data_IF_309866843931
#
_entry.id   IF_309866843931
#
_cell.length_a   1.000
_cell.length_b   1.000
_cell.length_c   1.000
_cell.angle_alpha   90.00
_cell.angle_beta   90.00
_cell.angle_gamma   90.00
#
_symmetry.space_group_name_H-M   'P 1'
#
loop_
_entity.id
_entity.type
_entity.pdbx_description
1 polymer ?
#
# COMPACT_ATOMS: atom_id res chain seq x y z
N UNK A 1 21.68 13.38 -12.05
CA UNK A 1 22.69 11.87 -11.23
C UNK A 1 21.51 11.46 -9.96
N UNK A 2 20.61 10.44 -10.21
CA UNK A 2 20.41 10.08 -9.00
C UNK A 2 21.10 10.11 -7.77
N UNK A 3 20.72 10.85 -6.56
CA UNK A 3 21.48 10.85 -5.04
C UNK A 3 21.50 9.26 -4.49
N UNK A 4 22.54 9.02 -4.89
CA UNK A 4 22.97 7.86 -3.81
C UNK A 4 22.16 7.46 -2.90
N UNK A 5 20.90 6.76 -2.48
CA UNK A 5 20.28 6.33 -1.45
C UNK A 5 21.22 5.79 -0.13
N UNK A 6 21.46 5.78 0.95
CA UNK A 6 21.59 4.68 2.00
C UNK A 6 20.92 3.80 1.93
N UNK A 7 21.25 2.01 1.87
CA UNK A 7 19.91 1.29 1.64
C UNK A 7 19.26 1.28 3.16
N UNK A 8 19.52 2.16 4.52
CA UNK A 8 18.35 2.31 5.17
C UNK A 8 17.57 2.95 5.18
N UNK A 9 17.62 3.86 4.02
CA UNK A 9 17.24 5.32 3.62
C UNK A 9 15.51 4.59 2.71
N UNK A 10 16.44 3.63 1.66
CA UNK A 10 15.11 2.77 0.98
C UNK A 10 14.54 2.49 1.47
N UNK A 11 14.54 1.64 2.93
CA UNK A 11 13.17 0.83 3.53
C UNK A 11 12.17 1.72 4.31
N UNK A 12 12.63 3.14 4.14
CA UNK A 12 11.89 3.79 5.49
C UNK A 12 11.40 4.96 4.62
N UNK A 13 11.93 4.98 3.57
CA UNK A 13 10.87 5.74 2.38
C UNK A 13 9.89 5.08 1.93
N UNK A 14 9.81 4.12 1.66
CA UNK A 14 8.52 3.19 1.27
C UNK A 14 7.49 3.30 2.63
N UNK A 15 7.97 3.23 3.70
CA UNK A 15 6.96 3.11 4.76
C UNK A 15 6.46 3.97 5.03
N UNK A 16 7.25 5.73 4.98
CA UNK A 16 6.17 7.02 5.23
C UNK A 16 6.37 7.76 4.52
N UNK A 17 7.46 8.21 4.09
CA UNK A 17 7.80 8.92 3.08
C UNK A 17 7.03 9.36 1.50
N UNK A 18 7.36 7.74 1.06
CA UNK A 18 6.82 7.33 0.02
C UNK A 18 5.55 6.29 -0.16
N UNK A 19 4.86 6.28 1.27
CA UNK A 19 3.90 5.28 1.08
C UNK A 19 2.95 5.33 -0.11
N UNK A 20 3.07 3.64 -0.70
CA UNK A 20 2.06 3.92 -2.07
C UNK A 20 0.49 4.34 -2.11
N UNK A 21 -0.08 3.80 -1.22
CA UNK A 21 -1.49 4.14 -0.66
C UNK A 21 -1.55 5.88 -0.76
N UNK A 22 -1.13 6.07 0.47
CA UNK A 22 -1.55 7.36 1.43
C UNK A 22 -0.58 8.29 0.54
N UNK A 23 0.47 8.49 -0.20
CA UNK A 23 0.78 9.36 -0.90
C UNK A 23 1.14 9.08 -2.25
N UNK A 24 1.69 8.03 -2.95
CA UNK A 24 1.79 7.87 -4.12
C UNK A 24 0.44 7.59 -5.02
N UNK A 25 -0.83 7.45 -4.00
CA UNK A 25 -2.34 6.47 -4.53
C UNK A 25 -2.21 5.77 -5.66
N UNK A 26 -1.06 4.55 -5.34
CA UNK A 26 -1.20 3.27 -5.68
C UNK A 26 -2.09 2.16 -5.14
N UNK A 27 -2.08 1.11 -5.60
CA UNK A 27 -2.94 0.39 -5.35
C UNK A 27 -4.21 0.48 -4.48
N UNK A 28 -4.71 1.16 -4.99
CA UNK A 28 -5.89 1.74 -4.46
C UNK A 28 -7.01 0.91 -4.84
N UNK A 29 -6.99 0.35 -5.98
CA UNK A 29 -8.14 -0.67 -6.70
C UNK A 29 -8.16 -2.33 -5.46
N UNK A 30 -7.16 -2.70 -4.66
CA UNK A 30 -7.60 -3.68 -3.89
C UNK A 30 -7.79 -3.03 -2.81
N UNK A 31 -7.20 -2.22 -2.03
CA UNK A 31 -7.34 -1.36 -0.92
C UNK A 31 -8.98 -0.96 -0.65
N UNK A 32 -9.81 -0.35 -2.29
CA UNK A 32 -11.33 -0.23 -1.79
C UNK A 32 -12.23 -1.74 -1.74
N UNK A 33 -11.70 -2.59 -2.64
CA UNK A 33 -12.41 -3.65 -3.15
C UNK A 33 -12.45 -4.69 -1.69
N UNK A 34 -11.39 -4.58 -0.61
CA UNK A 34 -10.49 -5.64 0.11
C UNK A 34 -10.86 -5.62 1.25
N UNK A 35 -10.64 -4.00 1.76
CA UNK A 35 -10.89 -3.47 3.12
C UNK A 35 -12.03 -3.30 4.14
N UNK A 36 -13.14 -4.17 3.55
CA UNK A 36 -14.02 -3.88 5.05
C UNK A 36 -13.78 -4.70 5.98
N UNK A 37 -13.04 -5.76 5.92
CA UNK A 37 -12.67 -6.78 7.13
C UNK A 37 -11.22 -6.65 7.40
N UNK A 38 -10.90 -6.29 8.68
CA UNK A 38 -8.78 -6.37 8.82
C UNK A 38 -8.28 -7.67 8.69
N UNK A 39 -9.14 -8.49 8.78
CA UNK A 39 -8.73 -10.11 8.55
C UNK A 39 -8.32 -10.21 6.94
N UNK A 40 -9.20 -9.64 6.10
CA UNK A 40 -9.04 -9.84 4.36
C UNK A 40 -8.24 -8.88 4.10
N UNK A 41 -8.30 -7.42 4.91
CA UNK A 41 -7.06 -6.14 4.58
C UNK A 41 -5.77 -6.71 4.69
N UNK A 42 -5.23 -7.72 5.77
CA UNK A 42 -4.03 -8.03 6.82
C UNK A 42 -3.58 -9.29 5.29
N UNK A 43 -4.71 -10.51 4.83
CA UNK A 43 -4.55 -11.39 3.92
C UNK A 43 -4.01 -11.07 2.70
N UNK A 44 -4.68 -9.70 2.30
CA UNK A 44 -4.77 -9.39 1.10
C UNK A 44 -3.22 -8.50 1.03
N UNK A 45 -2.68 -7.93 2.15
CA UNK A 45 -1.29 -6.87 2.43
C UNK A 45 -0.26 -8.04 2.06
N UNK A 46 -0.70 -9.18 3.10
CA UNK A 46 0.29 -10.32 3.13
C UNK A 46 0.84 -11.12 2.01
N UNK A 47 -0.25 -11.64 1.15
CA UNK A 47 -0.11 -12.04 -0.08
C UNK A 47 0.51 -10.81 -1.67
N UNK A 48 -0.02 -9.54 -1.33
CA UNK A 48 0.73 -8.56 -2.01
C UNK A 48 2.22 -8.77 -1.83
N UNK A 49 2.62 -8.79 -0.30
CA UNK A 49 3.98 -7.59 0.07
C UNK A 49 4.71 -9.39 -0.55
N UNK A 50 4.48 -10.60 -0.61
CA UNK A 50 4.87 -12.04 -0.83
C UNK A 50 5.18 -11.91 -2.72
N UNK A 51 3.87 -11.75 -2.99
CA UNK A 51 4.32 -11.36 -4.95
C UNK A 51 4.93 -10.39 -5.08
N UNK A 52 4.85 -8.71 -4.34
CA UNK A 52 5.76 -7.91 -4.90
C UNK A 52 7.47 -8.34 -4.34
N UNK A 53 7.78 -8.80 -3.36
CA UNK A 53 8.96 -9.44 -2.80
C UNK A 53 9.82 -10.47 -3.61
N UNK A 54 8.90 -11.33 -4.37
CA UNK A 54 9.21 -12.86 -5.23
C UNK A 54 9.65 -11.73 -6.73
N UNK A 55 8.50 -11.42 -7.11
CA UNK A 55 8.51 -10.65 -8.33
C UNK A 55 9.65 -9.52 -8.39
N UNK A 56 9.77 -8.38 -7.55
CA UNK A 56 11.32 -7.70 -7.53
C UNK A 56 12.73 -8.73 -7.60
N UNK A 57 12.53 -9.94 -7.09
CA UNK A 57 14.29 -10.73 -6.85
C UNK A 57 13.66 -10.84 -8.33
N UNK A 58 13.02 -11.85 -9.40
CA UNK A 58 12.92 -12.42 -10.20
C UNK A 58 13.41 -10.88 -11.47
N UNK A 59 12.57 -9.90 -11.03
CA UNK A 59 13.15 -8.88 -12.42
C UNK A 59 14.15 -8.44 -11.75
N UNK A 60 14.79 -8.21 -11.08
CA UNK A 60 16.02 -7.66 -10.78
C UNK A 60 17.08 -8.50 -11.20
N UNK A 61 16.96 -9.35 -11.13
CA UNK A 61 17.73 -10.50 -11.54
C UNK A 61 17.92 -10.57 -13.14
N UNK A 62 16.41 -10.75 -13.98
CA UNK A 62 16.83 -10.87 -15.16
C UNK A 62 16.43 -9.64 -15.95
N UNK A 63 16.76 -8.29 -15.43
CA UNK A 63 16.52 -7.47 -16.16
C UNK A 63 17.79 -7.28 -17.51
N UNK A 64 18.75 -7.06 -17.27
CA UNK A 64 19.37 -7.56 -18.53
C UNK A 64 18.74 -8.31 -20.11
N UNK A 65 17.87 -9.46 -19.26
CA UNK A 65 17.98 -10.41 -20.35
C UNK A 65 16.14 -10.13 -21.30
N UNK A 66 15.73 -8.59 -20.89
CA UNK A 66 14.30 -8.16 -21.04
C UNK A 66 14.04 -7.14 -21.95
N UNK A 67 14.04 -7.24 -23.12
CA UNK A 67 13.88 -5.91 -23.80
C UNK A 67 13.07 -4.98 -23.46
N UNK A 68 13.30 -3.38 -23.75
CA UNK A 68 12.51 -2.59 -23.61
C UNK A 68 10.78 -2.88 -23.96
N UNK A 69 10.87 -3.26 -25.25
CA UNK A 69 9.67 -3.31 -25.88
C UNK A 69 8.38 -4.20 -25.25
N UNK A 70 9.06 -4.95 -24.77
CA UNK A 70 7.99 -6.09 -24.07
C UNK A 70 8.09 -6.50 -22.36
N UNK A 71 8.89 -4.91 -22.08
CA UNK A 71 8.89 -4.87 -20.18
C UNK A 71 7.68 -5.09 -19.73
N UNK A 72 6.82 -4.49 -19.82
CA UNK A 72 5.64 -4.66 -18.91
C UNK A 72 5.12 -5.57 -19.31
N UNK A 73 4.91 -6.27 -20.43
CA UNK A 73 4.33 -7.57 -20.47
C UNK A 73 4.69 -8.99 -20.03
N UNK A 74 6.28 -8.73 -19.96
CA UNK A 74 7.28 -9.99 -19.16
C UNK A 74 6.87 -10.13 -17.19
N UNK A 75 6.65 -8.51 -16.83
CA UNK A 75 6.58 -8.22 -15.72
C UNK A 75 5.00 -8.57 -15.13
N UNK A 76 3.96 -8.27 -15.71
CA UNK A 76 2.84 -8.91 -15.91
C UNK A 76 2.72 -10.60 -15.70
N UNK A 77 3.64 -10.95 -16.82
CA UNK A 77 3.33 -12.27 -16.70
C UNK A 77 4.11 -13.30 -15.19
N UNK A 78 5.17 -12.53 -14.96
CA UNK A 78 5.79 -12.96 -13.73
C UNK A 78 5.10 -12.64 -12.53
N UNK A 79 4.64 -11.71 -12.78
CA UNK A 79 3.71 -11.28 -11.12
C UNK A 79 2.11 -12.22 -11.43
N UNK A 80 1.82 -12.97 -12.41
CA UNK A 80 1.11 -13.89 -12.73
C UNK A 80 0.97 -14.82 -12.30
N UNK A 81 2.15 -15.53 -12.17
CA UNK A 81 2.65 -16.76 -12.02
C UNK A 81 3.19 -16.60 -9.95
N UNK A 82 3.43 -15.40 -9.74
CA UNK A 82 3.17 -15.18 -8.13
C UNK A 82 2.57 -15.28 -7.40
N UNK A 83 1.08 -14.69 -8.52
CA UNK A 83 -0.25 -14.82 -7.68
C UNK A 83 -0.86 -15.87 -7.76
N UNK A 84 -0.50 -16.75 -8.70
CA UNK A 84 -1.02 -17.98 -9.09
C UNK A 84 -0.65 -19.16 -7.21
N UNK A 85 1.10 -18.87 -7.46
CA UNK A 85 1.71 -19.42 -6.20
C UNK A 85 0.65 -19.27 -4.68
N UNK A 86 0.67 -17.73 -4.87
CA UNK A 86 0.05 -17.32 -3.41
C UNK A 86 -1.36 -17.67 -3.27
N UNK A 87 -2.27 -17.86 -4.35
CA UNK A 87 -3.55 -17.83 -4.63
C UNK A 87 -3.54 -19.46 -3.55
N UNK A 88 -2.82 -20.43 -4.42
CA UNK A 88 -2.69 -21.65 -3.97
C UNK A 88 -2.25 -22.14 -2.72
N UNK A 89 -1.54 -20.91 -1.63
CA UNK A 89 -1.06 -20.92 -0.94
C UNK A 89 -2.14 -20.33 0.38
N UNK A 90 -2.71 -19.67 -0.41
CA UNK A 90 -3.78 -18.65 0.45
C UNK A 90 -5.27 -20.17 0.94
N UNK A 91 -5.67 -20.97 -0.06
CA UNK A 91 -6.31 -21.97 -0.22
C UNK A 91 -5.50 -22.73 0.71
N UNK A 92 -4.55 -23.42 0.36
CA UNK A 92 -4.01 -24.56 1.77
C UNK A 92 -4.22 -23.94 3.14
N UNK A 93 -3.83 -22.73 3.33
CA UNK A 93 -3.92 -22.38 4.73
C UNK A 93 -4.88 -21.99 5.66
N UNK A 94 -5.62 -20.62 4.81
CA UNK A 94 -7.08 -20.65 4.78
C UNK A 94 -7.86 -20.01 3.97
N UNK A 95 -8.23 -21.47 4.18
CA UNK A 95 -9.66 -21.80 2.57
C UNK A 95 -11.00 -20.84 3.34
N UNK A 96 -11.09 -20.25 4.20
CA UNK A 96 -12.38 -19.47 4.50
C UNK A 96 -11.75 -17.99 4.38
N UNK A 97 -10.56 -17.44 4.48
CA UNK A 97 -10.09 -15.77 3.79
C UNK A 97 -9.85 -16.13 2.19
N UNK A 98 -9.63 -17.42 2.12
CA UNK A 98 -9.42 -17.69 0.13
C UNK A 98 -10.87 -17.58 -0.63
N UNK A 99 -12.13 -18.26 0.12
CA UNK A 99 -13.52 -17.89 -0.39
C UNK A 99 -13.77 -16.74 -0.40
N UNK A 100 -13.45 -15.45 0.41
CA UNK A 100 -14.19 -14.72 0.89
C UNK A 100 -13.23 -13.40 0.10
N UNK A 101 -11.86 -13.52 -0.18
CA UNK A 101 -10.84 -12.84 -1.05
C UNK A 101 -11.62 -13.43 -2.75
N UNK A 102 -11.65 -14.23 -2.76
CA UNK A 102 -11.66 -14.97 -4.30
C UNK A 102 -10.78 -14.47 -5.59
N UNK A 103 -12.17 -13.76 -5.83
CA UNK A 103 -11.55 -13.05 -7.25
C UNK A 103 -11.06 -11.60 -7.00
N UNK A 104 -10.80 -11.31 -6.01
CA UNK A 104 -10.34 -10.17 -5.23
C UNK A 104 -8.81 -10.20 -5.79
N UNK A 105 -8.40 -11.39 -5.75
CA UNK A 105 -7.15 -12.02 -5.54
C UNK A 105 -6.19 -12.02 -6.97
N UNK A 106 -7.16 -12.26 -7.82
CA UNK A 106 -6.69 -11.33 -9.29
C UNK A 106 -6.39 -10.36 -9.82
N UNK A 107 -6.54 -9.43 -8.98
CA UNK A 107 -6.50 -8.17 -9.00
C UNK A 107 -4.71 -7.49 -8.48
N UNK A 108 -4.01 -8.64 -7.60
CA UNK A 108 -2.98 -8.52 -7.52
C UNK A 108 -2.03 -8.33 -8.53
N UNK A 109 -2.43 -9.14 -9.88
CA UNK A 109 -1.89 -8.98 -10.86
C UNK A 109 -1.61 -7.94 -11.67
N UNK A 110 -2.67 -7.19 -11.57
CA UNK A 110 -2.61 -5.54 -12.57
C UNK A 110 -2.72 -4.75 -11.28
N UNK A 111 -1.88 -4.32 -10.02
CA UNK A 111 -1.75 -3.66 -9.12
C UNK A 111 -0.89 -2.55 -9.47
N UNK A 112 -0.76 -1.47 -9.65
CA UNK A 112 -0.38 -0.35 -10.07
C UNK A 112 1.01 -0.20 -9.54
N UNK A 113 0.49 -0.49 -8.05
CA UNK A 113 2.21 -0.59 -6.69
C UNK A 113 2.76 -1.32 -7.69
N UNK A 114 2.98 -2.49 -7.47
CA UNK A 114 3.94 -3.30 -7.92
C UNK A 114 4.22 -3.23 -9.38
N UNK A 115 3.77 -3.45 -10.02
CA UNK A 115 3.98 -2.83 -11.92
C UNK A 115 5.06 -1.60 -11.63
N UNK A 116 4.37 -0.32 -11.22
CA UNK A 116 4.97 0.94 -10.72
C UNK A 116 6.64 0.92 -10.19
N UNK A 117 6.43 -0.33 -9.12
CA UNK A 117 8.31 -0.38 -8.31
C UNK A 117 8.81 -1.54 -9.15
N UNK A 118 8.14 -1.67 -10.04
CA UNK A 118 8.52 -3.23 -11.16
C UNK A 118 9.70 -2.68 -11.95
N UNK A 119 8.85 -1.20 -12.58
CA UNK A 119 9.43 -0.31 -13.41
C UNK A 119 10.07 0.46 -13.25
N UNK A 120 9.58 1.75 -12.10
CA UNK A 120 10.58 2.53 -11.22
C UNK A 120 11.79 2.38 -10.91
N UNK A 121 11.80 1.37 -10.18
CA UNK A 121 13.21 1.37 -9.17
C UNK A 121 13.54 -0.49 -9.22
N UNK A 122 12.97 -1.75 -9.15
CA UNK A 122 13.52 -3.06 -9.72
C UNK A 122 14.25 -3.33 -10.65
N UNK A 123 14.14 -2.40 -12.13
CA UNK A 123 14.73 -2.79 -13.07
C UNK A 123 15.81 -1.96 -13.13
N UNK A 124 16.06 -0.86 -12.98
CA UNK A 124 17.29 -0.10 -12.72
C UNK A 124 18.50 -0.26 -11.38
N UNK A 125 17.64 -0.70 -9.97
CA UNK A 125 18.83 -1.37 -9.48
C UNK A 125 19.26 -2.42 -9.16
N UNK A 126 20.10 -3.05 -8.35
CA UNK A 126 20.80 -3.71 -8.16
C UNK A 126 19.97 -4.66 -7.23
N UNK A 127 19.84 -6.37 -7.53
CA UNK A 127 19.38 -7.00 -6.25
C UNK A 127 18.49 -6.61 -5.13
N UNK A 128 19.66 -6.49 -4.11
CA UNK A 128 19.79 -5.85 -3.06
C UNK A 128 18.84 -4.62 -2.40
N UNK A 129 18.87 -3.84 -3.94
CA UNK A 129 18.36 -2.44 -3.23
C UNK A 129 17.21 -2.44 -3.87
N UNK A 130 16.61 -3.57 -5.03
CA UNK A 130 15.42 -4.14 -5.11
C UNK A 130 14.41 -4.80 -4.04
N UNK A 131 14.82 -5.24 -3.50
CA UNK A 131 14.61 -6.20 -2.29
C UNK A 131 14.49 -5.28 -0.70
N UNK A 132 14.93 -4.58 -0.97
CA UNK A 132 14.74 -3.73 0.36
C UNK A 132 13.67 -2.46 0.22
N UNK A 133 13.80 -2.20 -1.43
CA UNK A 133 12.76 -1.21 -1.58
C UNK A 133 10.83 -1.65 -1.49
N UNK A 134 11.37 -3.28 -2.07
CA UNK A 134 9.84 -4.21 -2.31
C UNK A 134 9.68 -4.30 -0.82
N UNK A 135 10.15 -4.20 0.38
CA UNK A 135 9.88 -4.89 1.57
C UNK A 135 9.52 -3.41 2.22
N UNK A 136 10.24 -2.23 2.01
CA UNK A 136 9.62 -1.40 2.86
C UNK A 136 7.95 -0.89 2.12
N UNK A 137 8.12 -0.82 0.99
CA UNK A 137 6.88 -0.64 0.10
C UNK A 137 5.57 -1.63 0.48
N UNK A 138 5.87 -2.51 0.87
CA UNK A 138 5.25 -4.24 1.40
C UNK A 138 4.45 -3.49 2.42
N UNK A 139 5.58 -3.06 3.37
CA UNK A 139 5.22 -2.56 4.60
C UNK A 139 4.07 -1.58 4.82
N UNK A 140 4.75 -0.80 3.73
CA UNK A 140 3.92 0.20 4.03
C UNK A 140 2.64 0.20 3.36
N UNK A 141 2.34 -0.53 2.50
CA UNK A 141 1.01 -1.04 1.56
C UNK A 141 0.03 -1.39 2.70
N UNK A 142 0.84 -2.82 3.62
CA UNK A 142 -0.01 -3.32 4.64
C UNK A 142 -0.70 -3.04 5.26
N UNK A 143 0.47 -1.19 6.33
CA UNK A 143 0.39 -0.89 7.62
C UNK A 143 -1.52 0.12 6.96
N UNK A 144 -0.86 0.93 5.43
CA UNK A 144 -2.15 1.50 4.71
C UNK A 144 -3.59 0.75 4.53
N UNK A 145 -3.55 -0.41 4.41
CA UNK A 145 -4.35 -1.39 4.38
C UNK A 145 -5.19 -2.02 5.72
N UNK A 146 -4.35 -1.60 6.63
CA UNK A 146 -4.76 -2.33 8.34
C UNK A 146 -5.34 -1.01 8.29
N UNK A 147 -5.25 0.27 8.20
CA UNK A 147 -5.49 1.54 9.10
C UNK A 147 -6.76 2.01 8.05
N UNK A 148 -6.96 1.29 6.86
CA UNK A 148 -8.05 1.08 6.03
C UNK A 148 -9.53 0.69 6.61
N UNK A 149 -9.03 -0.96 6.44
CA UNK A 149 -9.55 -1.93 7.42
C UNK A 149 -10.42 -1.73 8.25
N UNK A 150 -9.12 -1.29 9.70
CA UNK A 150 -10.20 -1.10 11.20
C UNK A 150 -11.11 0.14 10.76
N UNK A 151 -10.42 1.40 10.12
CA UNK A 151 -11.77 2.40 10.35
C UNK A 151 -12.78 1.83 9.63
N UNK A 152 -13.10 1.56 8.63
CA UNK A 152 -14.34 0.53 7.71
C UNK A 152 -14.94 -0.48 8.90
N UNK A 153 -13.66 -1.75 9.11
CA UNK A 153 -14.39 -2.32 9.94
C UNK A 153 -15.62 -1.91 11.29
N UNK A 154 -14.64 -1.06 12.55
CA UNK A 154 -15.37 -0.30 12.94
C UNK A 154 -16.28 0.45 13.31
N UNK A 155 -16.61 1.40 11.93
CA UNK A 155 -17.38 2.33 11.35
C UNK A 155 -18.59 1.18 10.61
N UNK A 156 -18.45 0.54 9.45
CA UNK A 156 -19.45 -0.68 9.08
C UNK A 156 -20.22 -1.23 10.03
N UNK A 157 -19.14 -2.23 10.75
CA UNK A 157 -19.77 -3.50 12.04
C UNK A 157 -19.76 -3.29 13.27
N UNK A 158 -18.95 -2.08 13.29
CA UNK A 158 -18.98 -1.83 15.19
C UNK A 158 -18.02 -2.82 15.98
N UNK A 159 -17.48 -3.42 14.76
CA UNK A 159 -16.46 -4.79 15.55
C UNK A 159 -15.17 -4.46 15.13
N UNK A 160 -13.87 -5.02 16.05
CA UNK A 160 -12.84 -4.75 15.43
C UNK A 160 -12.14 -6.11 15.84
N UNK A 161 -11.19 -6.58 14.57
CA UNK A 161 -11.25 -8.40 14.69
C UNK A 161 -12.04 -9.13 14.92
N UNK A 162 -13.43 -8.84 14.31
CA UNK A 162 -14.25 -10.15 15.02
C UNK A 162 -15.14 -9.99 16.44
N UNK A 163 -14.10 -8.82 17.21
CA UNK A 163 -15.11 -8.61 18.59
C UNK A 163 -15.87 -7.44 18.34
N UNK A 164 -17.11 -7.69 18.85
CA UNK A 164 -18.12 -6.41 19.15
C UNK A 164 -17.78 -5.17 20.20
N UNK A 165 -17.49 -4.31 19.70
CA UNK A 165 -16.60 -2.79 20.20
C UNK A 165 -18.11 -2.44 21.47
N UNK A 166 -19.38 -1.96 20.49
CA UNK A 166 -20.38 -1.27 20.43
C UNK A 166 -21.40 -2.13 20.63
N UNK A 167 -21.16 -3.25 21.56
CA UNK A 167 -22.74 -3.98 22.11
C UNK A 167 -23.77 -4.42 21.18
N UNK A 168 -24.71 -5.02 21.22
CA UNK A 168 -25.91 -5.60 20.37
C UNK A 168 -26.79 -4.25 19.90
N UNK A 169 -26.63 -3.01 19.93
CA UNK A 169 -27.44 -2.14 19.65
C UNK A 169 -26.92 -1.55 18.53
N UNK A 170 -25.93 -1.66 18.09
CA UNK A 170 -25.30 -0.93 16.93
C UNK A 170 -25.76 -1.31 15.64
N UNK A 171 -26.36 -0.12 14.54
CA UNK A 171 -27.27 -0.43 13.51
C UNK A 171 -25.85 -0.36 12.36
N UNK A 172 -25.19 -1.27 12.03
CA UNK A 172 -23.99 -1.02 10.80
C UNK A 172 -24.68 -0.07 9.89
N UNK A 173 -23.41 0.99 9.71
CA UNK A 173 -23.59 1.93 8.46
C UNK A 173 -23.02 1.25 7.43
N UNK A 174 -23.78 0.87 6.45
CA UNK A 174 -23.80 0.04 4.97
C UNK A 174 -23.14 0.62 4.14
N UNK A 175 -23.18 2.19 4.16
CA UNK A 175 -22.62 3.13 3.39
C UNK A 175 -20.61 2.82 3.64
N UNK A 176 -20.54 2.39 4.69
CA UNK A 176 -18.85 2.24 5.01
C UNK A 176 -18.35 0.46 4.76
N UNK A 177 -19.01 -0.43 4.32
CA UNK A 177 -19.16 -1.17 4.02
C UNK A 177 -19.26 -1.83 2.65
N UNK A 178 -19.91 -0.45 1.53
CA UNK A 178 -20.11 -0.85 0.12
C UNK A 178 -18.56 0.23 -0.59
N UNK A 179 -18.14 -0.03 -1.47
CA UNK A 179 -17.03 0.69 -2.69
C UNK A 179 -17.03 2.29 -2.23
N UNK A 180 -18.68 2.92 -1.60
CA UNK A 180 -17.73 4.07 -1.71
C UNK A 180 -17.78 4.68 -0.11
N UNK A 181 -18.00 3.93 0.64
CA UNK A 181 -17.76 3.71 2.11
C UNK A 181 -15.50 3.97 2.15
N UNK A 182 -15.22 3.02 1.20
CA UNK A 182 -13.37 3.05 1.00
C UNK A 182 -12.87 4.64 0.54
N UNK A 183 -13.78 5.29 -0.36
CA UNK A 183 -13.64 6.77 -1.04
C UNK A 183 -13.54 7.51 0.28
N UNK A 184 -14.59 7.47 0.52
CA UNK A 184 -15.07 8.24 2.11
C UNK A 184 -13.72 8.32 3.33
N UNK A 185 -13.33 6.99 3.33
CA UNK A 185 -11.73 6.68 4.44
C UNK A 185 -10.97 7.20 3.89
N UNK A 186 -10.73 6.86 2.61
CA UNK A 186 -9.09 7.45 2.00
C UNK A 186 -9.37 8.94 2.12
N UNK A 187 -10.35 9.08 1.49
CA UNK A 187 -10.22 10.81 1.64
C UNK A 187 -9.99 11.20 2.83
N UNK A 188 -10.92 11.12 3.69
CA UNK A 188 -10.27 11.09 5.28
C UNK A 188 -9.22 11.03 5.88
N UNK A 189 -8.57 9.91 5.52
CA UNK A 189 -7.45 10.00 6.31
C UNK A 189 -6.13 11.45 5.60
N UNK A 190 -6.37 11.09 3.87
CA UNK A 190 -5.92 12.30 3.32
C UNK A 190 -5.65 13.70 3.90
N UNK A 191 -7.35 13.96 4.00
CA UNK A 191 -7.14 15.19 4.84
C UNK A 191 -6.76 15.05 5.94
N UNK A 192 -6.79 14.48 7.08
CA UNK A 192 -6.02 14.36 7.91
C UNK A 192 -4.27 14.83 8.31
N UNK A 193 -4.00 13.36 7.32
CA UNK A 193 -2.87 13.65 6.77
C UNK A 193 -2.49 15.44 6.18
N UNK A 194 -2.83 15.81 5.50
CA UNK A 194 -2.43 16.72 4.99
C UNK A 194 -2.76 18.20 5.78
N UNK A 195 -3.69 17.81 6.88
CA UNK A 195 -3.66 18.88 7.80
C UNK A 195 -2.87 19.14 9.37
N UNK A 196 -2.30 18.05 9.04
CA UNK A 196 -1.40 17.55 10.08
C UNK A 196 0.13 17.92 9.38
N UNK A 197 0.40 17.42 8.40
CA UNK A 197 1.26 17.95 7.52
C UNK A 197 1.45 19.17 7.49
N UNK A 198 0.13 20.45 7.14
CA UNK A 198 0.21 22.07 7.35
C UNK A 198 0.74 22.26 8.94
N UNK A 199 -0.13 21.54 9.84
CA UNK A 199 0.05 22.31 11.37
C UNK A 199 1.92 22.10 11.57
N UNK A 200 2.43 21.27 10.99
CA UNK A 200 3.85 20.72 10.91
C UNK A 200 4.73 21.55 10.71
N UNK A 201 4.25 22.18 9.28
CA UNK A 201 4.79 22.79 8.48
C UNK A 201 4.55 24.52 9.51
N UNK A 202 3.94 24.88 9.38
CA UNK A 202 3.30 25.98 10.74
C UNK A 202 3.89 26.43 11.79
N UNK A 203 4.25 25.09 12.41
CA UNK A 203 4.93 24.92 14.21
C UNK A 203 6.60 25.55 13.34
N UNK A 204 6.93 24.91 12.40
CA UNK A 204 8.59 24.64 11.75
C UNK A 204 8.90 26.42 11.03
N UNK A 205 7.84 27.01 10.39
CA UNK A 205 7.92 28.67 10.21
C UNK A 205 7.74 29.73 11.79
N UNK A 206 7.21 29.11 12.15
CA UNK A 206 7.08 29.99 14.07
C UNK A 206 8.43 29.59 14.99
N UNK A 207 9.12 28.27 14.95
CA UNK A 207 10.20 28.40 15.28
C UNK A 207 11.67 29.00 14.73
N UNK A 208 11.59 29.49 13.33
CA UNK A 208 12.92 30.51 12.74
C UNK A 208 12.36 32.09 12.72
N UNK A 209 13.22 32.26 13.98
CA UNK A 209 13.36 34.00 14.42
C UNK A 209 13.33 34.64 13.43
N UNK A 210 14.23 34.51 12.16
CA UNK A 210 14.25 35.45 11.27
C UNK A 210 13.25 35.76 10.01
N UNK A 211 12.79 35.03 9.65
CA UNK A 211 12.16 35.00 8.29
C UNK A 211 10.68 35.99 8.59
N UNK A 212 10.40 36.43 9.19
CA UNK A 212 9.29 37.76 9.68
C UNK A 212 9.78 39.26 9.38
N UNK A 213 11.47 39.49 9.15
CA UNK A 213 11.41 40.40 9.05
C UNK A 213 11.57 41.07 7.41
N UNK A 214 12.14 39.88 6.69
CA UNK A 214 12.37 40.37 4.98
C UNK A 214 10.95 40.69 4.32
N UNK A 215 9.74 40.41 4.58
CA UNK A 215 8.70 39.95 4.49
C UNK A 215 7.46 41.24 4.87
N UNK A 216 8.26 42.15 5.92
CA UNK A 216 7.74 43.46 6.25
C UNK A 216 8.22 44.51 5.36
N UNK A 217 9.61 44.14 4.68
CA UNK A 217 10.58 45.30 4.31
C UNK A 217 10.43 45.71 2.89
N UNK A 218 9.82 44.85 2.00
CA UNK A 218 8.99 45.20 0.44
C UNK A 218 7.92 44.80 0.48
#
# INVERSE_FOLDING_TARGET
MPKQTTPGQDLTRGIWRENPVLIQMLGLCPALAVTNTVVNSLAMGLATFFVLFCSSLLVATFKKFIPHEVRITTYILIIATFVTIADMLLEAIVPEVHKALGAFIALIVVNCMILGRQEAFSSKNTVPRALLDATGTGIGFIIALFLMGGIREVLGYGSFLGFPLFGGNYEPWIIFILPPGGFLTIGFILLALNWWERRKAERSKSDLPGAVAVERAA
#
